data_IF_336308114322
#
_entry.id   IF_336308114322
#
_cell.length_a   1.000
_cell.length_b   1.000
_cell.length_c   1.000
_cell.angle_alpha   90.00
_cell.angle_beta   90.00
_cell.angle_gamma   90.00
#
_symmetry.space_group_name_H-M   'P 1'
#
loop_
_entity.id
_entity.type
_entity.pdbx_description
1 polymer ?
#
# COMPACT_ATOMS: atom_id res chain seq x y z
N UNK A 1 42.27 8.83 -22.09
CA UNK A 1 42.04 7.23 -23.26
C UNK A 1 40.59 7.10 -23.39
N UNK A 2 39.58 6.96 -24.06
CA UNK A 2 38.31 6.08 -23.64
C UNK A 2 38.58 4.79 -24.40
N UNK A 3 38.57 3.88 -23.90
CA UNK A 3 38.73 2.44 -24.04
C UNK A 3 37.58 2.26 -24.65
N UNK A 4 37.53 2.42 -25.70
CA UNK A 4 35.93 1.57 -26.59
C UNK A 4 36.11 0.12 -26.76
N UNK A 5 35.08 -0.53 -25.87
CA UNK A 5 34.79 -1.76 -26.07
C UNK A 5 34.77 -2.12 -24.33
N UNK A 6 34.62 -1.48 -23.25
CA UNK A 6 34.41 -1.53 -21.86
C UNK A 6 33.42 -2.41 -21.27
N UNK A 7 32.49 -1.65 -22.02
CA UNK A 7 31.01 -2.38 -21.78
C UNK A 7 30.67 -3.32 -22.90
N UNK A 8 31.40 -3.99 -24.08
CA UNK A 8 30.89 -5.10 -24.26
C UNK A 8 31.15 -6.62 -23.24
N UNK A 9 32.22 -6.57 -22.13
CA UNK A 9 32.27 -7.74 -21.80
C UNK A 9 30.55 -7.35 -20.74
N UNK A 10 30.01 -6.38 -20.59
CA UNK A 10 28.80 -6.51 -19.74
C UNK A 10 27.59 -6.39 -20.42
N UNK A 11 27.83 -6.31 -21.54
CA UNK A 11 26.79 -6.31 -22.69
C UNK A 11 26.24 -7.88 -22.64
N UNK A 12 27.80 -8.71 -22.88
CA UNK A 12 28.19 -9.86 -23.18
C UNK A 12 27.45 -10.75 -21.94
N UNK A 13 27.70 -10.36 -20.78
CA UNK A 13 27.55 -11.07 -19.47
C UNK A 13 25.74 -10.47 -19.34
N UNK A 14 25.20 -9.98 -19.55
CA UNK A 14 23.67 -9.41 -19.26
C UNK A 14 23.40 -10.00 -20.18
N UNK A 15 23.24 -10.87 -21.46
CA UNK A 15 22.86 -11.73 -22.70
C UNK A 15 22.36 -13.48 -21.76
N UNK A 16 23.28 -13.41 -20.95
CA UNK A 16 23.44 -14.28 -20.45
C UNK A 16 22.74 -14.88 -18.84
N UNK A 17 22.70 -14.32 -17.85
CA UNK A 17 22.44 -13.54 -16.99
C UNK A 17 20.74 -13.64 -16.76
N UNK A 18 20.24 -14.37 -15.91
CA UNK A 18 19.14 -14.46 -15.79
C UNK A 18 18.75 -13.02 -14.85
N UNK A 19 16.75 -12.37 -15.79
CA UNK A 19 16.45 -11.57 -15.41
C UNK A 19 16.26 -11.21 -13.78
N UNK A 20 16.36 -9.54 -13.60
CA UNK A 20 15.88 -9.46 -12.13
C UNK A 20 15.16 -9.01 -11.34
N UNK A 21 13.88 -8.80 -12.82
CA UNK A 21 12.31 -8.34 -13.01
C UNK A 21 11.59 -10.02 -12.59
N UNK A 22 10.51 -9.83 -11.87
CA UNK A 22 9.53 -10.40 -11.16
C UNK A 22 8.21 -10.34 -12.63
N UNK A 23 8.07 -12.24 -13.07
CA UNK A 23 7.09 -11.60 -14.14
C UNK A 23 5.69 -11.54 -13.24
N UNK A 24 6.10 -10.10 -13.45
CA UNK A 24 4.23 -9.71 -12.42
C UNK A 24 3.37 -9.55 -13.89
N UNK A 25 1.81 -9.72 -13.80
CA UNK A 25 1.23 -10.27 -12.65
C UNK A 25 0.96 -11.77 -12.29
N UNK A 26 1.62 -12.53 -13.67
CA UNK A 26 1.17 -13.94 -13.37
C UNK A 26 2.51 -14.42 -11.60
N UNK A 27 3.20 -13.84 -11.24
CA UNK A 27 4.36 -14.08 -10.81
C UNK A 27 3.86 -13.02 -9.64
N UNK A 28 3.69 -13.26 -8.52
CA UNK A 28 3.40 -12.06 -7.12
C UNK A 28 4.48 -12.25 -6.45
N UNK A 29 5.46 -11.21 -6.24
CA UNK A 29 6.43 -11.04 -5.09
C UNK A 29 6.33 -11.05 -3.99
N UNK A 30 7.23 -12.02 -3.55
CA UNK A 30 7.33 -12.12 -2.18
C UNK A 30 8.04 -10.87 -1.08
N UNK A 31 6.76 -9.93 -0.63
CA UNK A 31 6.86 -9.07 0.09
C UNK A 31 7.33 -9.47 1.44
N UNK A 32 8.29 -8.09 2.00
CA UNK A 32 9.11 -8.96 3.08
C UNK A 32 8.21 -8.61 4.25
N UNK A 33 8.61 -9.31 5.67
CA UNK A 33 7.37 -9.32 6.73
C UNK A 33 6.85 -7.68 7.34
N UNK A 34 8.01 -6.67 7.17
CA UNK A 34 7.79 -5.14 7.49
C UNK A 34 7.24 -4.46 6.48
N UNK A 35 6.54 -4.92 5.08
CA UNK A 35 6.19 -4.26 4.03
C UNK A 35 5.33 -3.32 4.40
N UNK A 36 4.99 -2.27 3.58
CA UNK A 36 4.26 -0.52 4.05
C UNK A 36 3.43 -0.78 3.17
N UNK A 37 2.61 -1.57 2.89
CA UNK A 37 1.52 -1.13 1.82
C UNK A 37 -0.17 -0.56 2.57
N UNK A 38 -0.84 -0.95 1.43
CA UNK A 38 -2.24 0.12 1.49
C UNK A 38 -2.62 0.44 3.30
N UNK A 39 -2.91 1.30 3.99
CA UNK A 39 -3.45 1.51 4.95
C UNK A 39 -5.22 1.18 5.36
N UNK A 40 -5.44 0.04 6.12
CA UNK A 40 -6.55 -0.23 6.56
C UNK A 40 -7.11 0.71 7.88
N UNK A 41 -8.36 0.81 7.86
CA UNK A 41 -8.92 1.86 8.94
C UNK A 41 -10.10 0.85 9.56
N UNK A 42 -10.21 0.75 10.98
CA UNK A 42 -10.98 0.07 11.50
C UNK A 42 -12.41 1.42 12.47
N UNK A 43 -12.91 1.61 11.80
CA UNK A 43 -14.11 2.51 12.48
C UNK A 43 -14.64 2.19 14.39
N UNK A 44 -14.67 0.74 14.15
CA UNK A 44 -15.16 0.18 15.86
C UNK A 44 -13.94 0.92 16.49
N UNK A 45 -12.91 0.87 16.40
CA UNK A 45 -11.50 1.04 17.26
C UNK A 45 -10.86 2.25 17.47
N UNK A 46 -12.13 3.38 16.73
CA UNK A 46 -11.22 4.71 16.67
C UNK A 46 -12.12 5.46 17.65
N UNK A 47 -11.38 6.46 18.60
CA UNK A 47 -12.33 7.24 19.66
C UNK A 47 -12.20 8.60 19.35
N UNK A 48 -11.74 8.92 17.89
CA UNK A 48 -11.37 10.51 17.43
C UNK A 48 -10.61 11.40 18.03
N UNK A 49 -9.76 10.67 18.55
CA UNK A 49 -8.48 11.89 18.99
C UNK A 49 -7.92 12.58 17.77
N UNK A 50 -8.05 12.36 16.40
CA UNK A 50 -7.75 12.98 15.67
C UNK A 50 -5.88 13.54 15.69
N UNK A 51 -5.20 12.13 16.29
CA UNK A 51 -3.99 12.24 16.67
C UNK A 51 -3.12 11.93 15.05
N UNK A 52 -3.43 10.65 14.28
CA UNK A 52 -2.78 10.26 13.55
C UNK A 52 -3.11 11.40 12.05
N UNK A 53 -3.88 12.62 12.60
CA UNK A 53 -4.37 13.53 11.07
C UNK A 53 -3.18 14.51 11.73
N UNK A 54 -2.46 15.08 12.80
CA UNK A 54 -1.56 15.83 13.57
C UNK A 54 -0.96 16.02 12.93
N UNK A 55 -0.48 14.12 13.01
CA UNK A 55 1.09 13.45 12.94
C UNK A 55 1.37 12.95 11.25
N UNK A 56 0.77 13.43 10.63
CA UNK A 56 0.37 12.60 9.00
C UNK A 56 1.04 13.78 8.34
N UNK A 57 2.38 13.60 8.27
CA UNK A 57 3.27 14.89 7.18
C UNK A 57 3.12 15.21 6.05
N UNK A 58 1.86 14.67 5.01
CA UNK A 58 1.53 14.29 4.21
C UNK A 58 0.14 15.01 4.02
N UNK A 59 -0.37 15.06 5.38
CA UNK A 59 -1.92 15.65 5.36
C UNK A 59 -2.89 14.36 4.90
N UNK A 60 -2.36 13.59 4.46
CA UNK A 60 -3.32 12.43 3.18
C UNK A 60 -4.50 11.83 4.43
N UNK A 61 -4.60 11.95 5.98
CA UNK A 61 -5.79 11.21 6.41
C UNK A 61 -6.71 12.71 7.41
N UNK A 62 -8.29 12.32 6.85
CA UNK A 62 -9.03 12.74 7.63
C UNK A 62 -10.05 12.32 8.09
N UNK A 63 -10.21 12.65 9.95
CA UNK A 63 -11.37 11.84 10.60
C UNK A 63 -12.54 12.64 10.68
N UNK A 64 -13.43 12.67 10.28
CA UNK A 64 -14.86 13.42 10.57
C UNK A 64 -15.61 12.63 11.70
N UNK A 65 -16.75 12.82 12.04
CA UNK A 65 -17.42 12.52 13.48
C UNK A 65 -18.99 12.57 12.61
N UNK A 66 -19.27 11.36 11.98
CA UNK A 66 -20.47 11.23 11.63
C UNK A 66 -21.90 10.58 13.04
N UNK A 67 -21.36 10.82 13.97
CA UNK A 67 -22.18 10.13 14.69
C UNK A 67 -22.17 10.26 16.26
N UNK A 68 -22.65 9.85 17.08
CA UNK A 68 -22.51 9.53 18.31
C UNK A 68 -21.28 8.54 18.50
N UNK A 69 -20.21 8.75 19.01
CA UNK A 69 -18.80 7.79 19.02
C UNK A 69 -18.95 6.80 17.83
N UNK A 70 -18.71 7.34 16.37
CA UNK A 70 -18.48 6.95 14.95
C UNK A 70 -17.49 8.08 14.23
N UNK A 71 -16.92 7.52 13.98
CA UNK A 71 -16.00 8.09 13.29
C UNK A 71 -15.69 7.74 11.86
N UNK A 72 -15.77 8.26 10.53
CA UNK A 72 -14.96 8.36 9.21
C UNK A 72 -13.87 8.33 9.30
N UNK A 73 -13.13 7.83 8.52
CA UNK A 73 -11.61 8.04 8.05
C UNK A 73 -11.63 8.22 6.50
N UNK A 74 -11.33 9.64 6.04
CA UNK A 74 -10.71 9.49 4.33
C UNK A 74 -9.58 9.67 4.54
N UNK A 75 -8.96 8.83 3.59
CA UNK A 75 -7.19 8.37 3.46
C UNK A 75 -7.30 8.57 1.72
N UNK A 76 -6.84 9.93 1.57
CA UNK A 76 -5.89 10.33 0.25
C UNK A 76 -5.00 8.97 -0.11
N UNK A 77 -5.18 8.07 -0.56
CA UNK A 77 -3.74 7.44 -1.00
C UNK A 77 -2.84 7.95 -1.94
N UNK A 78 -3.06 9.28 -2.70
CA UNK A 78 -2.26 10.21 -4.10
C UNK A 78 -1.26 10.39 -3.21
N UNK A 79 -2.01 10.84 -1.53
CA UNK A 79 -1.13 11.93 -1.29
C UNK A 79 0.14 11.37 0.31
N UNK A 80 -0.38 10.07 0.38
CA UNK A 80 0.16 8.98 1.58
C UNK A 80 1.65 8.89 0.88
N UNK A 81 2.72 9.08 1.92
CA UNK A 81 3.70 8.24 1.61
C UNK A 81 4.24 7.26 2.06
N UNK A 82 3.32 6.38 3.00
CA UNK A 82 3.32 5.08 3.72
C UNK A 82 4.38 5.14 4.46
N UNK A 83 4.40 5.83 5.25
CA UNK A 83 5.29 6.40 6.28
C UNK A 83 5.11 5.68 7.67
N UNK A 84 3.71 4.82 7.78
CA UNK A 84 3.60 4.42 9.01
C UNK A 84 3.15 4.79 10.11
N UNK A 85 3.38 6.56 10.12
CA UNK A 85 3.56 6.83 11.75
C UNK A 85 2.19 6.96 12.03
N UNK A 86 1.29 6.99 11.52
CA UNK A 86 -0.26 7.26 12.29
C UNK A 86 -0.87 5.69 12.74
N UNK A 87 -0.19 4.71 12.24
CA UNK A 87 -0.33 3.33 12.63
C UNK A 87 0.55 3.47 14.44
N UNK A 88 1.30 3.99 14.35
CA UNK A 88 2.50 3.88 15.28
C UNK A 88 1.91 4.65 16.53
N UNK A 89 1.33 6.00 15.93
CA UNK A 89 0.95 6.82 16.89
C UNK A 89 -0.74 6.74 17.10
N UNK A 90 -0.93 5.56 16.64
CA UNK A 90 -2.56 5.26 17.30
C UNK A 90 -2.48 4.25 18.50
N UNK A 91 -2.70 4.47 19.48
CA UNK A 91 -3.07 3.97 20.52
C UNK A 91 -4.01 3.16 20.66
N UNK A 92 -5.02 3.23 20.47
CA UNK A 92 -6.12 2.13 19.86
C UNK A 92 -6.12 1.11 18.35
N UNK A 93 -5.19 0.95 17.65
CA UNK A 93 -4.58 0.01 16.68
C UNK A 93 -5.89 0.01 15.68
N UNK A 94 -6.70 1.44 15.97
CA UNK A 94 -7.74 1.77 14.65
C UNK A 94 -6.91 1.39 12.96
N UNK A 95 -5.56 2.08 13.02
CA UNK A 95 -5.29 1.78 12.06
C UNK A 95 -3.77 0.79 11.34
N UNK A 96 -4.19 -0.20 10.78
CA UNK A 96 -3.26 -1.14 10.30
C UNK A 96 -2.51 -1.21 8.63
N UNK A 97 -1.62 -1.18 8.76
CA UNK A 97 -0.63 -1.51 7.41
C UNK A 97 -1.07 -2.95 7.08
N UNK A 98 -1.30 -2.87 5.99
CA UNK A 98 -1.69 -4.44 5.06
C UNK A 98 -0.42 -4.25 3.89
N UNK A 99 -0.41 -5.63 3.51
CA UNK A 99 0.74 -6.40 2.39
C UNK A 99 0.16 -5.76 0.82
N UNK A 100 -0.93 -5.18 0.82
CA UNK A 100 -1.55 -4.77 -0.55
C UNK A 100 -0.77 -3.30 -1.12
N UNK A 101 -0.09 -3.80 -2.32
CA UNK A 101 0.42 -2.50 -2.64
C UNK A 101 -0.28 -2.31 -4.39
N UNK A 102 -1.57 -2.91 -4.30
CA UNK A 102 -1.75 -2.33 -5.88
C UNK A 102 -2.74 -1.51 -5.59
N UNK A 103 -2.33 -0.31 -6.26
CA UNK A 103 -2.23 1.09 -5.92
C UNK A 103 -2.71 1.52 -7.66
N UNK A 104 -2.24 1.03 -8.08
CA UNK A 104 -3.13 1.25 -9.55
C UNK A 104 -4.07 2.10 -10.17
N UNK A 105 -4.72 2.97 -10.44
CA UNK A 105 -5.99 3.60 -10.61
C UNK A 105 -5.83 4.13 -11.86
N UNK A 106 -6.76 4.68 -12.81
CA UNK A 106 -6.59 5.45 -13.87
C UNK A 106 -7.47 7.09 -13.27
N UNK A 107 -8.27 6.88 -12.21
CA UNK A 107 -8.77 8.02 -11.96
C UNK A 107 -8.83 8.17 -10.50
N UNK A 108 -8.21 9.76 -10.15
CA UNK A 108 -7.25 9.92 -8.92
C UNK A 108 -8.49 10.14 -7.75
N UNK A 109 -9.59 10.40 -8.00
CA UNK A 109 -10.62 10.04 -7.10
C UNK A 109 -11.13 8.91 -6.40
N UNK A 110 -10.67 7.97 -6.81
CA UNK A 110 -10.60 6.38 -6.82
C UNK A 110 -9.29 5.90 -5.71
N UNK A 111 -8.84 6.73 -6.07
CA UNK A 111 -7.72 6.78 -4.69
C UNK A 111 -7.90 7.78 -3.03
N UNK A 112 -9.12 8.33 -3.14
CA UNK A 112 -9.91 8.57 -1.65
C UNK A 112 -10.41 7.38 -1.25
N UNK A 113 -10.12 6.87 -0.22
CA UNK A 113 -10.76 5.78 0.47
C UNK A 113 -11.23 5.95 1.28
N UNK A 114 -12.86 5.73 1.84
CA UNK A 114 -13.45 5.83 2.72
C UNK A 114 -13.90 5.27 3.55
N UNK A 115 -13.90 5.21 4.74
CA UNK A 115 -14.07 4.25 5.40
C UNK A 115 -14.98 4.64 6.59
N UNK A 116 -16.38 4.21 6.20
CA UNK A 116 -17.39 4.25 6.95
C UNK A 116 -18.12 3.37 8.02
N UNK A 117 -18.22 3.52 9.34
CA UNK A 117 -18.73 2.64 10.20
C UNK A 117 -19.84 1.84 9.81
N UNK A 118 -20.60 1.83 8.61
CA UNK A 118 -21.83 1.68 7.97
C UNK A 118 -21.36 1.10 6.54
N UNK A 119 -20.35 1.20 6.33
CA UNK A 119 -19.99 0.56 5.16
C UNK A 119 -18.31 -0.55 4.87
N UNK A 120 -18.79 -1.50 4.72
CA UNK A 120 -17.88 -2.37 4.54
C UNK A 120 -16.84 -1.82 3.58
N UNK A 121 -15.68 -1.76 3.33
CA UNK A 121 -14.83 -0.90 2.09
C UNK A 121 -15.20 -1.86 1.01
N UNK A 122 -16.07 -1.19 0.02
CA UNK A 122 -16.71 -1.79 -1.03
C UNK A 122 -15.16 -2.05 -2.16
N UNK A 123 -14.52 -2.98 -2.28
CA UNK A 123 -13.60 -3.05 -3.11
C UNK A 123 -13.62 -4.90 -3.51
N UNK A 124 -14.25 -4.91 -4.66
CA UNK A 124 -14.37 -6.10 -4.85
C UNK A 124 -12.90 -6.59 -4.72
N UNK A 125 -12.84 -7.93 -3.85
CA UNK A 125 -11.74 -8.53 -3.60
C UNK A 125 -10.75 -9.25 -5.50
N UNK A 126 -9.79 -9.01 -5.88
CA UNK A 126 -9.52 -9.92 -7.05
C UNK A 126 -9.90 -11.14 -6.75
N UNK A 127 -10.52 -11.96 -7.77
CA UNK A 127 -10.16 -13.68 -7.70
C UNK A 127 -9.49 -14.53 -7.19
N UNK A 128 -9.17 -15.25 -6.03
CA UNK A 128 -8.05 -16.32 -5.59
C UNK A 128 -6.83 -16.62 -6.46
N UNK A 129 -6.25 -16.33 -6.81
CA UNK A 129 -5.10 -17.00 -8.16
C UNK A 129 -5.06 -18.46 -7.19
N UNK A 130 -5.13 -19.26 -8.19
CA UNK A 130 -4.65 -20.44 -7.63
C UNK A 130 -3.15 -20.51 -7.95
N UNK A 131 -2.63 -20.84 -6.57
CA UNK A 131 -0.81 -21.41 -6.51
C UNK A 131 -0.63 -22.23 -7.82
N UNK A 132 -0.37 -22.34 -8.86
CA UNK A 132 -0.15 -23.20 -9.43
C UNK A 132 1.57 -23.02 -8.89
N UNK A 133 1.93 -24.98 -8.31
CA UNK A 133 3.15 -25.09 -7.95
C UNK A 133 4.18 -25.19 -8.42
N UNK A 134 5.29 -24.94 -8.04
CA UNK A 134 6.84 -24.46 -8.86
C UNK A 134 6.99 -25.79 -9.86
N UNK A 135 7.45 -25.99 -10.58
CA UNK A 135 7.72 -27.02 -12.21
C UNK A 135 8.94 -26.83 -11.64
N UNK A 136 9.30 -28.14 -11.38
CA UNK A 136 10.75 -28.51 -10.91
C UNK A 136 11.99 -28.49 -12.14
#
# INVERSE_FOLDING_TARGET
MIKIGKMLQQVMSSLVSKPATHGYPYEKAVLPEKFRGKLKFYPEKCIGCRLCMRDCPSGAIQINKVGEKRFEAVISLDKCMYCAQCVDTCHKKALEITDDFELAQLDRKSLQVVFSPSAEPARPEPPPVEAKTPVA
#
